data_IF_492071997817
#
_entry.id   IF_492071997817
#
_cell.length_a   1.000
_cell.length_b   1.000
_cell.length_c   1.000
_cell.angle_alpha   90.00
_cell.angle_beta   90.00
_cell.angle_gamma   90.00
#
_symmetry.space_group_name_H-M   'P 1'
#
loop_
_entity.id
_entity.type
_entity.pdbx_description
1 polymer ?
#
# COMPACT_ATOMS: atom_id res chain seq x y z
N UNK A 1 13.37 -28.70 -4.34
CA UNK A 1 12.69 -28.21 -4.88
C UNK A 1 14.00 -27.03 -4.68
N UNK A 2 14.81 -26.95 -6.12
CA UNK A 2 15.91 -25.59 -5.97
C UNK A 2 15.30 -24.40 -6.21
N UNK A 3 14.96 -23.50 -4.67
CA UNK A 3 14.41 -22.31 -4.57
C UNK A 3 15.65 -21.18 -4.80
N UNK A 4 16.94 -21.77 -4.65
CA UNK A 4 18.16 -20.99 -4.83
C UNK A 4 17.84 -19.95 -6.49
N UNK A 5 17.16 -20.66 -7.54
CA UNK A 5 17.34 -20.31 -8.53
C UNK A 5 16.41 -19.54 -9.00
N UNK A 6 15.18 -19.46 -7.69
CA UNK A 6 13.81 -18.55 -8.16
C UNK A 6 14.25 -17.35 -7.52
N UNK A 7 15.08 -16.98 -6.26
CA UNK A 7 15.39 -15.93 -6.01
C UNK A 7 16.80 -16.00 -5.90
N UNK A 8 17.36 -15.82 -7.05
CA UNK A 8 18.61 -15.03 -7.73
C UNK A 8 19.26 -15.39 -6.50
N UNK A 9 19.32 -16.71 -5.49
CA UNK A 9 20.14 -16.53 -4.46
C UNK A 9 21.76 -16.29 -4.27
N UNK A 10 22.19 -16.96 -5.20
CA UNK A 10 24.14 -16.80 -5.60
C UNK A 10 24.34 -15.35 -6.44
N UNK A 11 23.34 -14.89 -6.77
CA UNK A 11 23.71 -13.51 -7.79
C UNK A 11 23.47 -12.40 -6.61
N UNK A 12 22.10 -12.31 -5.31
CA UNK A 12 22.17 -11.85 -4.69
C UNK A 12 23.29 -11.78 -3.63
N UNK A 13 24.04 -12.99 -3.59
CA UNK A 13 24.62 -12.99 -2.34
C UNK A 13 26.33 -12.58 -2.70
N UNK A 14 26.40 -12.64 -4.13
CA UNK A 14 27.64 -12.03 -4.37
C UNK A 14 27.50 -10.35 -4.32
N UNK A 15 26.31 -9.70 -4.85
CA UNK A 15 26.38 -8.58 -4.79
C UNK A 15 25.85 -8.00 -2.97
N UNK A 16 25.80 -8.79 -2.18
CA UNK A 16 25.84 -8.62 -0.79
C UNK A 16 26.99 -8.25 -0.30
N UNK A 17 28.13 -9.52 -0.54
CA UNK A 17 29.36 -9.97 -0.26
C UNK A 17 30.20 -8.30 -1.10
N UNK A 18 30.04 -7.67 -2.44
CA UNK A 18 30.34 -6.42 -3.33
C UNK A 18 30.24 -5.12 -2.35
N UNK A 19 28.59 -4.94 -1.62
CA UNK A 19 27.94 -3.84 -1.16
C UNK A 19 28.78 -4.13 0.11
N UNK A 20 29.28 -5.09 0.76
CA UNK A 20 29.71 -5.07 2.25
C UNK A 20 31.08 -4.34 1.90
N UNK A 21 31.97 -4.42 0.91
CA UNK A 21 33.39 -4.68 1.14
C UNK A 21 33.73 -2.95 0.55
N UNK A 22 32.36 -2.29 -0.40
CA UNK A 22 31.93 -1.00 -0.65
C UNK A 22 31.99 -0.37 0.57
N UNK A 23 30.79 -1.00 1.25
CA UNK A 23 30.63 0.06 2.91
C UNK A 23 32.19 -0.01 3.81
N UNK A 24 33.24 -1.31 3.70
CA UNK A 24 34.44 -1.31 4.46
C UNK A 24 35.53 -0.13 3.77
N UNK A 25 35.24 0.85 2.76
CA UNK A 25 36.01 2.14 2.46
C UNK A 25 35.26 3.13 2.76
N UNK A 26 36.64 3.61 3.78
CA UNK A 26 36.59 4.88 4.56
C UNK A 26 36.06 6.16 3.80
N UNK A 27 36.47 5.87 2.41
CA UNK A 27 35.83 6.86 1.93
C UNK A 27 34.50 7.27 1.42
N UNK A 28 33.65 5.94 1.13
CA UNK A 28 32.30 6.23 1.16
C UNK A 28 31.66 6.80 2.27
N UNK A 29 32.05 6.98 3.34
CA UNK A 29 31.23 7.56 4.31
C UNK A 29 31.52 9.63 4.21
N UNK A 30 32.25 9.86 3.33
CA UNK A 30 33.06 10.86 2.70
C UNK A 30 31.20 11.33 2.32
N UNK A 31 30.56 10.56 1.64
CA UNK A 31 29.32 10.86 0.64
C UNK A 31 28.22 10.05 0.98
N UNK A 32 27.60 11.33 2.43
CA UNK A 32 26.82 10.32 3.10
C UNK A 32 25.37 9.87 1.93
N UNK A 33 25.00 10.69 0.87
CA UNK A 33 23.91 9.92 0.21
C UNK A 33 24.42 8.05 -0.17
N UNK A 34 25.41 8.39 -0.51
CA UNK A 34 25.84 7.12 -1.32
C UNK A 34 25.79 5.95 0.00
N UNK A 35 26.27 6.66 1.21
CA UNK A 35 27.04 5.62 2.17
C UNK A 35 25.22 4.93 2.73
N UNK A 36 23.81 5.72 2.47
CA UNK A 36 22.77 5.65 2.79
C UNK A 36 22.08 4.44 1.72
N UNK A 37 22.19 5.04 0.33
CA UNK A 37 21.97 4.08 -0.49
C UNK A 37 22.70 2.23 -0.53
N UNK A 38 23.94 2.73 0.01
CA UNK A 38 24.12 1.55 0.05
C UNK A 38 24.04 0.59 1.48
N UNK A 39 23.56 1.16 2.56
CA UNK A 39 23.16 0.65 3.55
C UNK A 39 21.67 -0.05 3.40
N UNK A 40 20.61 0.95 2.25
CA UNK A 40 19.41 0.17 2.77
C UNK A 40 19.48 -1.11 1.65
N UNK A 41 20.79 -0.80 0.14
CA UNK A 41 20.74 -2.07 -0.37
C UNK A 41 21.35 -3.32 0.18
N UNK A 42 22.43 -3.17 1.33
CA UNK A 42 22.63 -4.27 2.08
C UNK A 42 21.91 -4.85 2.76
N UNK A 43 20.98 -4.07 3.71
CA UNK A 43 20.01 -4.35 4.95
C UNK A 43 18.56 -5.08 3.95
N UNK A 44 17.93 -4.83 2.58
CA UNK A 44 17.59 -5.47 1.89
C UNK A 44 18.30 -6.82 1.41
N UNK A 45 18.96 -6.90 0.77
CA UNK A 45 20.02 -8.39 0.45
C UNK A 45 19.87 -9.09 1.49
N UNK A 46 20.62 -8.74 2.94
CA UNK A 46 20.61 -9.15 4.15
C UNK A 46 19.05 -10.64 4.81
N UNK A 47 18.39 -9.28 4.60
CA UNK A 47 16.54 -9.99 4.86
C UNK A 47 16.22 -11.33 3.76
N UNK A 48 17.37 -11.22 2.67
CA UNK A 48 16.28 -12.22 1.63
C UNK A 48 17.54 -13.46 2.11
N UNK A 49 19.25 -13.17 2.05
CA UNK A 49 20.19 -13.92 1.82
C UNK A 49 20.16 -14.82 2.91
N UNK A 50 19.96 -13.92 4.31
CA UNK A 50 20.05 -14.66 5.19
C UNK A 50 19.41 -15.98 5.33
N UNK A 51 18.12 -15.12 5.43
CA UNK A 51 16.94 -16.09 5.97
C UNK A 51 16.91 -17.43 4.43
N UNK A 52 17.17 -17.12 3.65
CA UNK A 52 17.35 -18.20 2.63
C UNK A 52 18.65 -19.21 3.06
N UNK A 53 19.58 -18.68 3.19
CA UNK A 53 20.57 -19.53 3.97
C UNK A 53 20.15 -20.43 5.28
N UNK A 54 19.44 -19.86 6.19
CA UNK A 54 19.07 -20.12 7.23
C UNK A 54 18.14 -21.25 7.25
N UNK A 55 17.05 -20.99 6.13
CA UNK A 55 16.25 -22.12 5.53
C UNK A 55 16.68 -23.24 4.93
N UNK A 56 18.22 -23.00 4.68
CA UNK A 56 18.74 -24.32 3.70
C UNK A 56 19.44 -24.83 4.74
N UNK A 57 20.01 -24.50 5.91
CA UNK A 57 20.17 -25.42 6.59
C UNK A 57 19.47 -26.01 7.84
N UNK A 58 18.36 -25.29 7.94
CA UNK A 58 17.12 -25.89 9.01
C UNK A 58 16.70 -27.03 8.13
N UNK A 59 16.28 -26.78 7.06
CA UNK A 59 15.76 -27.74 6.09
C UNK A 59 16.50 -29.66 6.15
N UNK A 60 17.73 -28.84 5.87
CA UNK A 60 18.82 -29.96 5.53
C UNK A 60 19.10 -30.83 7.28
N UNK A 61 19.28 -30.14 8.24
CA UNK A 61 19.15 -30.74 9.69
C UNK A 61 17.61 -31.34 10.02
N UNK A 62 16.70 -30.87 9.64
CA UNK A 62 15.35 -31.10 9.76
C UNK A 62 15.41 -32.73 9.28
N UNK A 63 15.64 -32.39 7.67
CA UNK A 63 15.93 -34.18 7.07
C UNK A 63 16.91 -34.80 7.73
N UNK A 64 17.96 -34.81 8.08
CA UNK A 64 18.42 -35.63 8.32
C UNK A 64 18.39 -36.25 9.98
N UNK A 65 17.37 -35.35 11.01
CA UNK A 65 16.99 -35.56 12.25
C UNK A 65 15.80 -36.41 11.81
N UNK A 66 14.80 -36.50 11.02
CA UNK A 66 13.73 -37.09 10.22
C UNK A 66 14.20 -38.82 10.01
N UNK A 67 15.20 -38.89 8.91
CA UNK A 67 15.81 -39.75 9.08
C UNK A 67 16.30 -40.37 10.34
N UNK A 68 17.07 -40.02 11.03
CA UNK A 68 17.42 -40.85 12.59
C UNK A 68 16.14 -41.05 13.09
N UNK A 69 15.18 -40.21 13.42
CA UNK A 69 13.97 -40.78 14.51
C UNK A 69 13.47 -42.19 13.83
N UNK A 70 13.19 -42.32 12.19
CA UNK A 70 12.63 -42.69 11.36
C UNK A 70 13.43 -44.02 11.86
N UNK A 71 14.76 -44.38 11.74
CA UNK A 71 15.23 -45.75 11.89
C UNK A 71 15.13 -46.34 13.77
N UNK A 72 15.33 -45.18 13.90
CA UNK A 72 14.98 -45.42 15.61
C UNK A 72 13.78 -46.14 15.87
N UNK A 73 12.25 -45.48 15.81
CA UNK A 73 10.76 -45.61 15.59
C UNK A 73 10.71 -44.56 17.01
N UNK A 74 11.01 -43.30 16.49
CA UNK A 74 10.91 -42.49 17.72
C UNK A 74 10.09 -41.23 16.96
N UNK A 75 8.50 -41.75 17.15
CA UNK A 75 7.73 -40.73 16.70
C UNK A 75 7.15 -40.06 17.56
N UNK A 76 7.99 -39.06 18.38
CA UNK A 76 8.06 -37.82 18.92
C UNK A 76 8.80 -37.20 18.31
N UNK A 77 9.72 -37.43 17.81
CA UNK A 77 10.79 -36.70 17.20
C UNK A 77 10.29 -36.24 16.03
N UNK A 78 9.80 -37.27 15.04
CA UNK A 78 8.72 -36.98 13.70
C UNK A 78 7.89 -36.21 13.73
N UNK A 79 7.21 -36.52 14.82
CA UNK A 79 5.80 -35.32 15.02
C UNK A 79 6.99 -33.76 15.47
N UNK A 80 7.41 -33.68 16.18
CA UNK A 80 7.90 -32.26 15.77
C UNK A 80 8.68 -32.01 14.99
N UNK A 81 9.72 -32.41 13.93
CA UNK A 81 10.28 -32.52 12.42
C UNK A 81 9.25 -31.80 11.95
N UNK A 82 8.44 -32.51 12.23
CA UNK A 82 7.16 -32.50 10.85
C UNK A 82 6.40 -30.76 11.26
N UNK A 83 6.29 -30.16 12.35
CA UNK A 83 5.82 -29.34 13.03
C UNK A 83 7.25 -28.13 12.54
N UNK A 84 8.25 -28.06 12.62
CA UNK A 84 9.29 -27.00 12.03
C UNK A 84 9.93 -26.89 10.77
N UNK A 85 9.21 -28.70 10.07
CA UNK A 85 9.31 -28.41 8.49
C UNK A 85 8.00 -27.39 7.99
N UNK A 86 6.53 -27.28 8.82
CA UNK A 86 5.53 -26.62 8.18
C UNK A 86 5.70 -25.09 8.58
N UNK A 87 6.67 -24.61 9.97
CA UNK A 87 7.09 -23.22 10.11
C UNK A 87 8.21 -23.33 8.78
N UNK A 88 9.16 -23.43 8.33
CA UNK A 88 9.75 -24.02 7.64
C UNK A 88 9.19 -23.28 5.86
N UNK A 89 8.17 -23.98 6.03
CA UNK A 89 6.76 -23.55 4.73
C UNK A 89 6.05 -22.61 4.37
N UNK A 90 5.82 -21.97 5.75
CA UNK A 90 5.12 -20.92 5.98
C UNK A 90 6.23 -19.73 5.38
N UNK A 91 7.73 -19.84 6.46
CA UNK A 91 8.22 -18.75 5.96
C UNK A 91 8.75 -18.72 4.45
N UNK A 92 8.73 -19.78 4.03
CA UNK A 92 9.04 -19.73 2.33
C UNK A 92 7.88 -19.19 1.63
N UNK A 93 6.63 -19.75 2.06
CA UNK A 93 5.68 -18.80 1.44
C UNK A 93 5.22 -17.24 1.55
N UNK A 94 5.78 -16.82 2.71
CA UNK A 94 6.05 -15.69 2.79
C UNK A 94 7.14 -14.75 1.98
N UNK A 95 8.05 -14.92 1.82
CA UNK A 95 8.94 -14.96 1.16
C UNK A 95 8.85 -14.96 -0.70
N UNK A 96 7.78 -16.08 -0.70
CA UNK A 96 7.53 -15.92 -2.44
C UNK A 96 6.03 -14.75 -2.58
N UNK A 97 5.66 -14.50 -1.23
CA UNK A 97 4.64 -13.74 -1.32
C UNK A 97 5.35 -11.87 -1.48
N UNK A 98 6.77 -12.06 -0.97
CA UNK A 98 7.17 -10.86 -0.95
C UNK A 98 8.02 -10.25 -2.20
N UNK A 99 8.18 -11.65 -3.22
CA UNK A 99 8.69 -11.25 -4.62
C UNK A 99 7.19 -10.61 -5.45
N UNK A 100 6.43 -11.20 -5.26
CA UNK A 100 5.21 -10.23 -5.72
C UNK A 100 5.51 -9.11 -6.09
N UNK A 101 6.44 -8.03 -4.87
CA UNK A 101 6.68 -6.72 -4.87
C UNK A 101 7.80 -6.27 -5.68
N UNK A 102 7.35 -5.93 -7.18
CA UNK A 102 8.52 -6.27 -7.66
C UNK A 102 9.21 -4.75 -8.63
N UNK A 103 7.53 -3.49 -8.27
CA UNK A 103 8.35 -2.52 -7.92
C UNK A 103 9.41 -1.73 -7.35
N UNK A 104 10.29 -0.49 -8.13
CA UNK A 104 11.14 0.02 -7.04
C UNK A 104 10.42 0.59 -5.88
N UNK A 105 9.07 1.04 -5.90
CA UNK A 105 8.41 1.82 -4.56
C UNK A 105 7.51 0.97 -4.10
N UNK A 106 7.58 -0.33 -4.16
CA UNK A 106 6.66 -1.52 -3.51
C UNK A 106 7.32 -1.25 -1.98
N UNK A 107 8.38 -1.12 -1.33
CA UNK A 107 8.77 -0.97 0.09
C UNK A 107 8.40 0.31 0.66
N UNK A 108 7.77 1.18 -0.04
CA UNK A 108 7.82 2.65 0.33
C UNK A 108 6.58 2.80 1.36
N UNK A 109 6.31 3.81 1.86
CA UNK A 109 5.07 3.90 2.82
C UNK A 109 4.36 4.91 1.39
N UNK A 110 3.11 4.80 2.03
CA UNK A 110 2.04 5.49 0.93
C UNK A 110 1.21 6.44 1.06
N UNK A 111 0.27 6.92 0.48
CA UNK A 111 -0.51 7.75 0.74
C UNK A 111 -2.07 6.96 0.05
N UNK A 112 -3.20 7.32 1.20
CA UNK A 112 -4.42 6.69 0.12
C UNK A 112 -5.46 7.79 0.26
N UNK A 113 -6.23 8.55 -0.65
CA UNK A 113 -7.31 9.29 -1.09
C UNK A 113 -8.78 8.31 -1.32
N UNK A 114 -9.04 8.78 -0.48
CA UNK A 114 -10.47 7.95 -0.78
C UNK A 114 -11.33 9.41 -0.59
N UNK A 115 -12.38 9.00 -1.64
CA UNK A 115 -13.48 10.28 -2.59
C UNK A 115 -14.41 9.53 -2.58
N UNK A 116 -15.65 9.98 -2.50
CA UNK A 116 -17.27 9.50 -2.51
C UNK A 116 -17.70 9.70 -4.14
N UNK A 117 -17.93 9.34 -4.78
CA UNK A 117 -18.34 9.36 -6.48
C UNK A 117 -20.08 9.63 -6.16
N UNK A 118 -20.48 9.90 -6.99
CA UNK A 118 -21.97 10.18 -7.50
C UNK A 118 -23.34 9.48 -6.83
N UNK A 119 -23.58 9.63 -5.53
CA UNK A 119 -24.72 9.64 -5.18
C UNK A 119 -24.79 9.76 -3.87
N UNK A 120 -24.34 11.47 -4.27
CA UNK A 120 -25.16 12.02 -2.29
C UNK A 120 -24.79 11.42 -1.38
N UNK A 121 -25.19 11.24 -0.14
CA UNK A 121 -25.13 11.02 1.22
C UNK A 121 -25.03 9.13 1.18
N UNK A 122 -25.40 8.65 0.04
CA UNK A 122 -25.01 7.00 -0.23
C UNK A 122 -23.55 6.66 -0.49
N UNK A 123 -23.17 7.72 -1.09
CA UNK A 123 -21.69 7.56 -1.46
C UNK A 123 -20.73 8.05 -0.48
N UNK A 124 -21.08 9.36 0.19
CA UNK A 124 -20.13 9.65 1.31
C UNK A 124 -20.31 8.69 2.20
N UNK A 125 -21.32 8.23 2.78
CA UNK A 125 -21.28 6.80 4.02
C UNK A 125 -20.52 5.71 3.18
N UNK A 126 -20.63 5.05 1.82
CA UNK A 126 -19.52 4.35 1.42
C UNK A 126 -18.28 5.09 1.18
N UNK A 127 -18.02 6.09 1.31
CA UNK A 127 -16.57 6.46 1.58
C UNK A 127 -15.56 6.24 2.79
N UNK A 128 -16.54 6.63 3.61
CA UNK A 128 -16.48 6.40 5.16
C UNK A 128 -16.05 5.12 5.53
N UNK A 129 -17.40 3.95 5.32
CA UNK A 129 -16.82 2.80 5.46
C UNK A 129 -15.52 1.87 5.01
N UNK A 130 -14.99 2.36 3.63
CA UNK A 130 -13.82 2.53 3.02
C UNK A 130 -12.80 2.78 3.98
N UNK A 131 -12.96 4.08 4.15
CA UNK A 131 -11.99 4.71 5.49
C UNK A 131 -11.73 3.84 6.69
N UNK A 132 -12.44 3.05 6.91
CA UNK A 132 -12.83 2.56 8.45
C UNK A 132 -11.85 0.98 7.89
N UNK A 133 -12.74 0.82 6.64
CA UNK A 133 -11.97 -0.67 6.37
C UNK A 133 -10.62 -0.68 6.25
N UNK A 134 -10.02 0.47 5.86
CA UNK A 134 -8.73 0.94 5.40
C UNK A 134 -7.40 0.79 6.50
N UNK A 135 -8.25 1.31 7.57
CA UNK A 135 -7.99 1.70 8.84
C UNK A 135 -7.22 0.69 9.52
N UNK A 136 -8.26 -0.38 9.98
CA UNK A 136 -8.51 -1.38 10.24
C UNK A 136 -7.56 -2.36 9.46
N UNK A 137 -7.35 -2.19 8.52
CA UNK A 137 -6.36 -3.61 7.58
C UNK A 137 -4.83 -2.84 7.82
N UNK A 138 -5.04 -1.55 7.74
CA UNK A 138 -3.34 -0.43 8.27
C UNK A 138 -2.96 -1.31 10.07
N UNK A 139 -4.08 -1.19 10.99
CA UNK A 139 -4.00 -2.01 12.43
C UNK A 139 -3.85 -3.12 12.37
N UNK A 140 -4.61 -4.12 11.44
CA UNK A 140 -4.04 -5.43 11.48
C UNK A 140 -2.86 -5.75 11.21
N UNK A 141 -2.14 -4.79 9.88
CA UNK A 141 -0.82 -4.97 9.74
C UNK A 141 0.32 -4.66 10.24
N UNK A 142 -0.11 -3.57 11.55
CA UNK A 142 1.08 -3.37 12.54
C UNK A 142 1.35 -1.63 11.85
N UNK A 143 0.51 -1.44 10.56
CA UNK A 143 0.91 0.32 10.00
C UNK A 143 0.55 0.72 11.06
N UNK A 144 1.68 2.34 11.13
CA UNK A 144 0.61 3.54 11.65
C UNK A 144 -0.18 4.06 10.57
N UNK A 145 -0.82 4.62 10.62
CA UNK A 145 -2.04 5.59 10.17
C UNK A 145 -1.77 6.87 10.48
N UNK A 146 -1.69 8.27 9.78
CA UNK A 146 -2.23 9.16 9.98
C UNK A 146 -3.08 9.50 9.21
N UNK A 147 -4.49 10.49 9.55
CA UNK A 147 -5.90 10.78 8.88
C UNK A 147 -5.10 12.83 8.61
N UNK A 148 -4.53 12.54 7.78
CA UNK A 148 -4.03 14.33 7.32
C UNK A 148 -5.33 15.11 6.76
N UNK A 149 -6.65 14.86 5.95
CA UNK A 149 -7.34 15.55 5.66
C UNK A 149 -8.53 14.68 5.77
N UNK A 150 -9.87 15.19 6.35
CA UNK A 150 -11.07 14.42 6.39
C UNK A 150 -12.13 15.66 5.83
N UNK A 151 -12.90 15.33 5.02
CA UNK A 151 -13.49 16.30 4.86
C UNK A 151 -15.37 15.64 4.56
N UNK A 152 -16.12 16.34 6.13
CA UNK A 152 -17.29 15.80 6.31
C UNK A 152 -18.09 15.72 5.00
N UNK A 153 -19.29 15.23 5.13
CA UNK A 153 -20.68 14.81 4.22
C UNK A 153 -21.12 15.59 4.83
N UNK A 154 -22.41 16.39 4.05
CA UNK A 154 -23.34 16.80 3.99
C UNK A 154 -24.12 16.48 5.44
N UNK A 155 -24.96 15.22 5.25
CA UNK A 155 -25.67 14.53 6.14
C UNK A 155 -25.40 13.68 7.12
N UNK A 156 -24.35 12.95 6.29
CA UNK A 156 -23.47 11.61 6.43
C UNK A 156 -22.27 11.42 6.13
N UNK A 157 -21.24 10.74 6.50
CA UNK A 157 -20.64 10.21 5.71
C UNK A 157 -19.04 10.88 5.61
N UNK A 158 -18.25 11.06 4.66
CA UNK A 158 -17.02 12.17 4.20
C UNK A 158 -17.38 11.84 2.79
N UNK A 159 -17.06 13.58 2.58
CA UNK A 159 -16.42 13.55 0.85
C UNK A 159 -15.86 13.04 0.37
N UNK A 160 -13.94 12.93 0.58
CA UNK A 160 -12.84 13.08 0.77
C UNK A 160 -12.36 12.58 2.15
N UNK A 161 -11.09 11.58 2.05
CA UNK A 161 -10.38 11.84 3.10
C UNK A 161 -8.92 11.46 2.44
N UNK A 162 -7.46 12.01 3.07
CA UNK A 162 -6.27 11.19 2.63
C UNK A 162 -5.75 10.94 4.11
N UNK A 163 -5.39 9.48 3.48
CA UNK A 163 -4.25 8.72 4.94
C UNK A 163 -3.22 8.65 4.85
N UNK A 164 -2.15 9.28 5.13
CA UNK A 164 -0.75 8.50 5.47
C UNK A 164 -0.81 7.08 5.91
N UNK A 165 -0.17 6.35 5.51
CA UNK A 165 0.37 5.02 6.06
C UNK A 165 1.90 4.62 6.33
N UNK A 166 2.13 4.52 7.10
CA UNK A 166 3.81 4.29 7.43
C UNK A 166 4.24 2.91 7.93
N UNK A 167 4.80 1.86 7.22
CA UNK A 167 5.27 0.46 7.41
C UNK A 167 5.60 -0.25 6.12
N UNK A 168 6.42 -1.30 6.73
CA UNK A 168 6.98 -1.85 5.51
C UNK A 168 6.15 -2.24 4.21
N UNK A 169 6.27 -2.10 3.09
CA UNK A 169 5.61 -2.39 2.02
C UNK A 169 4.27 -2.17 1.96
N UNK A 170 3.87 -0.94 2.72
CA UNK A 170 2.19 -0.61 2.43
C UNK A 170 2.11 -0.27 1.45
N UNK A 171 3.07 0.66 0.49
CA UNK A 171 2.56 0.98 -0.94
C UNK A 171 2.73 -0.33 -1.83
N UNK A 172 3.22 -1.28 -1.74
CA UNK A 172 3.26 -2.29 -2.27
C UNK A 172 1.91 -2.94 -1.92
N UNK A 173 1.61 -3.50 -0.80
CA UNK A 173 0.26 -3.91 -0.79
C UNK A 173 -0.92 -3.24 -1.45
N UNK A 174 -1.01 -1.92 -0.75
CA UNK A 174 -2.39 -0.74 -0.65
C UNK A 174 -2.29 -0.89 -2.94
N UNK A 175 -1.09 -0.70 -3.40
CA UNK A 175 -1.47 0.37 -4.61
C UNK A 175 -2.54 -1.00 -5.41
N UNK A 176 -2.80 -2.13 -5.16
CA UNK A 176 -3.64 -3.42 -5.56
C UNK A 176 -4.95 -2.81 -5.66
N UNK A 177 -5.37 -1.87 -3.97
CA UNK A 177 -6.83 -1.24 -4.10
C UNK A 177 -7.28 0.49 -4.75
N UNK A 178 -6.14 0.56 -5.64
CA UNK A 178 -6.22 1.62 -6.45
C UNK A 178 -7.28 1.62 -7.39
N UNK A 179 -8.89 1.74 -7.20
CA UNK A 179 -9.69 2.19 -8.41
C UNK A 179 -11.30 2.11 -7.88
N UNK A 180 -12.07 1.72 -8.44
CA UNK A 180 -13.78 2.43 -8.22
C UNK A 180 -14.24 1.01 -7.69
N UNK A 181 -14.71 1.42 -6.27
CA UNK A 181 -15.31 0.58 -5.20
C UNK A 181 -16.94 0.59 -5.91
N UNK A 182 -17.65 -0.71 -5.44
CA UNK A 182 -18.94 -0.21 -6.15
C UNK A 182 -19.50 -1.08 -4.48
N UNK A 183 -20.44 -0.44 -4.11
CA UNK A 183 -21.70 -0.87 -2.80
C UNK A 183 -23.13 -1.14 -3.86
N UNK A 184 -23.63 -1.80 -3.09
CA UNK A 184 -24.65 -2.40 -3.72
C UNK A 184 -25.73 -3.02 -2.34
N UNK A 185 -26.15 -2.14 -1.65
CA UNK A 185 -27.05 -2.39 -0.36
C UNK A 185 -28.80 -1.43 -0.05
N UNK A 186 -29.23 -2.26 0.90
CA UNK A 186 -30.63 -1.25 1.24
C UNK A 186 -29.85 -0.33 1.83
N UNK A 187 -29.97 1.25 1.58
CA UNK A 187 -30.31 2.36 2.04
C UNK A 187 -31.08 2.38 3.23
N UNK A 188 -29.76 2.86 4.43
CA UNK A 188 -30.41 3.19 5.93
C UNK A 188 -30.39 4.63 5.57
N UNK A 189 -31.05 5.21 4.87
CA UNK A 189 -31.39 6.85 4.74
C UNK A 189 -32.69 7.07 3.78
N UNK A 190 -32.77 6.07 2.78
CA UNK A 190 -33.78 5.56 2.18
C UNK A 190 -35.10 5.33 3.45
N UNK A 191 -36.94 6.13 3.29
CA UNK A 191 -37.92 5.87 4.49
C UNK A 191 -38.25 4.43 3.99
N UNK A 192 -38.10 3.80 2.45
CA UNK A 192 -38.39 2.72 2.04
C UNK A 192 -37.69 1.56 1.97
N UNK A 193 -36.04 2.24 2.52
CA UNK A 193 -35.14 0.88 2.39
C UNK A 193 -35.19 0.21 0.56
N UNK A 194 -35.24 0.73 0.23
CA UNK A 194 -34.74 0.61 -1.39
C UNK A 194 -33.50 -0.08 -1.61
N UNK A 195 -33.01 -0.36 -2.07
CA UNK A 195 -31.52 -1.28 -2.94
C UNK A 195 -30.84 -0.15 -3.56
N UNK A 196 -29.88 0.23 -3.17
CA UNK A 196 -29.36 1.85 -4.11
C UNK A 196 -27.67 1.20 -4.31
N UNK A 197 -26.89 1.79 -5.25
CA UNK A 197 -25.87 1.67 -5.82
C UNK A 197 -24.82 2.43 -5.77
N UNK A 198 -24.25 2.57 -4.71
CA UNK A 198 -23.18 4.02 -4.72
C UNK A 198 -21.67 3.23 -5.10
N UNK A 199 -20.86 4.18 -5.58
CA UNK A 199 -19.36 4.25 -5.82
C UNK A 199 -18.40 5.45 -4.92
N UNK A 200 -17.58 4.76 -4.64
CA UNK A 200 -16.46 5.63 -3.75
C UNK A 200 -14.77 4.88 -4.83
N UNK A 201 -14.02 5.88 -5.43
CA UNK A 201 -12.48 5.47 -5.76
C UNK A 201 -11.99 5.57 -4.52
N UNK A 202 -11.12 4.83 -4.70
CA UNK A 202 -9.45 5.04 -4.15
C UNK A 202 -8.28 4.96 -4.94
N UNK A 203 -7.51 5.94 -4.53
CA UNK A 203 -6.17 6.40 -4.93
C UNK A 203 -5.29 5.84 -3.90
N UNK A 204 -3.91 5.47 -4.38
CA UNK A 204 -2.75 5.03 -3.48
C UNK A 204 -1.63 5.26 -4.12
N UNK A 205 -0.61 6.22 -3.94
CA UNK A 205 0.43 6.69 -4.08
C UNK A 205 1.47 6.52 -3.49
N UNK A 206 2.69 6.43 -3.72
CA UNK A 206 3.74 6.14 -2.53
C UNK A 206 4.19 7.49 -2.18
N UNK A 207 5.18 7.59 -0.60
CA UNK A 207 5.75 8.57 -0.33
C UNK A 207 7.46 8.27 -0.93
N UNK A 208 7.38 9.35 -2.07
CA UNK A 208 8.64 9.80 -2.93
C UNK A 208 9.74 10.31 -1.44
N UNK A 209 11.07 9.89 -1.51
CA UNK A 209 11.98 10.20 -0.44
C UNK A 209 12.68 11.09 -1.07
N UNK A 210 13.38 12.15 -0.76
CA UNK A 210 14.01 13.66 -1.01
C UNK A 210 15.01 13.26 -2.15
N UNK A 211 15.32 11.75 -2.00
CA UNK A 211 16.13 11.51 -3.52
C UNK A 211 15.68 11.41 -4.86
N UNK A 212 14.31 11.16 -5.54
CA UNK A 212 14.05 11.32 -6.40
C UNK A 212 13.66 13.19 -6.70
N UNK A 213 14.47 13.60 -7.50
CA UNK A 213 14.11 14.94 -7.56
C UNK A 213 13.47 15.13 -8.57
N UNK A 214 12.26 15.08 -7.88
CA UNK A 214 10.98 15.73 -8.50
C UNK A 214 11.32 17.49 -8.29
N UNK A 215 11.85 18.10 -9.65
CA UNK A 215 12.38 19.58 -9.42
C UNK A 215 10.41 20.30 -9.79
N UNK A 216 10.42 20.44 -8.25
CA UNK A 216 9.44 21.63 -8.12
C UNK A 216 9.66 22.98 -8.64
N UNK A 217 9.77 24.00 -9.17
CA UNK A 217 9.50 25.05 -9.53
C UNK A 217 8.94 26.13 -8.59
N UNK A 218 9.11 26.93 -7.29
CA UNK A 218 8.11 27.49 -6.21
C UNK A 218 7.38 28.83 -7.22
N UNK A 219 7.66 28.75 -8.31
CA UNK A 219 6.75 29.59 -9.33
C UNK A 219 5.34 28.80 -9.77
N UNK A 220 5.32 27.43 -10.06
CA UNK A 220 4.29 26.57 -10.56
C UNK A 220 3.80 26.60 -9.69
N UNK A 221 3.70 27.02 -8.05
CA UNK A 221 3.32 26.13 -7.04
C UNK A 221 2.02 27.87 -6.87
N UNK A 222 0.65 27.48 -6.70
CA UNK A 222 -0.19 28.13 -5.91
C UNK A 222 -0.95 27.90 -4.30
N UNK A 223 0.03 28.51 -3.74
CA UNK A 223 -0.28 28.23 -2.26
C UNK A 223 -1.79 28.97 -1.75
N UNK A 224 -2.94 28.41 -1.17
CA UNK A 224 -3.99 28.96 -0.50
C UNK A 224 -3.63 28.38 0.99
N UNK A 225 -3.87 29.41 1.68
CA UNK A 225 -4.21 29.17 3.21
C UNK A 225 -5.77 29.40 3.10
N UNK A 226 -6.27 29.28 3.87
CA UNK A 226 -7.59 28.95 4.84
C UNK A 226 -7.94 28.19 5.86
N UNK A 227 -9.32 29.07 6.91
CA UNK A 227 -9.67 27.88 7.67
C UNK A 227 -9.74 26.33 7.72
N UNK A 228 -9.25 25.90 8.72
CA UNK A 228 -9.50 24.43 8.54
C UNK A 228 -11.18 24.40 9.32
N UNK A 229 -11.80 23.36 8.14
CA UNK A 229 -13.32 23.17 8.65
C UNK A 229 -13.64 21.77 9.22
N UNK A 230 -13.68 21.76 10.46
CA UNK A 230 -13.97 19.99 11.36
C UNK A 230 -13.91 20.31 12.65
N UNK A 231 -14.63 19.32 13.19
CA UNK A 231 -14.83 19.30 14.73
C UNK A 231 -13.69 19.31 15.89
N UNK A 232 -12.73 20.89 15.89
CA UNK A 232 -12.25 21.15 16.71
C UNK A 232 -12.58 22.72 17.52
N UNK A 233 -12.59 22.85 18.61
CA UNK A 233 -12.82 23.52 19.50
C UNK A 233 -12.43 25.00 19.13
N UNK A 234 -12.46 25.89 20.17
CA UNK A 234 -12.54 27.42 19.35
C UNK A 234 -11.32 28.29 18.38
N UNK A 235 -10.44 27.26 18.70
CA UNK A 235 -8.98 27.58 18.48
C UNK A 235 -8.62 27.21 16.89
N UNK A 236 -9.45 26.27 16.62
CA UNK A 236 -9.57 25.54 15.04
C UNK A 236 -10.04 26.74 14.22
N UNK A 237 -11.15 26.93 14.39
CA UNK A 237 -11.79 28.15 13.54
C UNK A 237 -11.49 29.64 13.40
N UNK A 238 -10.35 29.56 14.37
CA UNK A 238 -9.56 31.45 14.54
C UNK A 238 -8.92 31.26 13.27
N UNK A 239 -7.50 30.26 13.26
CA UNK A 239 -6.52 30.66 12.50
C UNK A 239 -6.52 29.83 10.94
N UNK A 240 -6.11 30.73 9.96
CA UNK A 240 -5.94 29.97 8.57
C UNK A 240 -4.92 28.91 8.75
N UNK A 241 -4.80 27.81 9.51
CA UNK A 241 -3.65 27.28 9.60
C UNK A 241 -3.70 25.68 8.40
N UNK A 242 -4.78 25.38 7.76
CA UNK A 242 -5.08 24.46 6.64
C UNK A 242 -4.66 25.01 5.14
N UNK A 243 -3.62 24.35 4.91
CA UNK A 243 -2.76 24.53 3.79
C UNK A 243 -3.39 23.69 2.33
N UNK A 244 -3.37 24.50 1.20
CA UNK A 244 -4.08 24.04 0.11
C UNK A 244 -2.77 24.05 -1.19
N UNK A 245 -2.17 23.37 -1.89
CA UNK A 245 -1.03 23.64 -2.55
C UNK A 245 -1.82 23.10 -4.17
N UNK A 246 -1.39 24.10 -5.03
CA UNK A 246 -1.73 23.68 -6.18
C UNK A 246 -0.51 23.69 -7.20
N UNK A 247 -0.22 22.68 -8.04
CA UNK A 247 0.70 22.75 -8.82
C UNK A 247 -0.01 22.99 -10.30
N UNK A 248 0.28 24.35 -10.35
CA UNK A 248 -0.22 25.06 -11.92
C UNK A 248 -0.40 24.05 -13.16
N UNK A 249 0.83 23.76 -13.27
CA UNK A 249 1.17 22.77 -14.89
C UNK A 249 0.44 21.63 -15.09
N UNK A 250 -0.16 20.64 -13.69
CA UNK A 250 -0.49 19.47 -13.88
C UNK A 250 -1.66 19.32 -13.15
N UNK A 251 -2.31 21.06 -12.44
CA UNK A 251 -3.78 21.37 -11.44
C UNK A 251 -3.51 20.12 -10.21
N UNK A 252 -2.71 19.39 -10.31
CA UNK A 252 -2.82 18.62 -9.35
C UNK A 252 -3.43 19.94 -7.71
N UNK A 253 -3.63 18.94 -7.17
CA UNK A 253 -4.40 20.07 -5.50
C UNK A 253 -4.08 19.10 -4.14
N UNK A 254 -3.54 19.59 -3.54
CA UNK A 254 -3.24 18.94 -2.05
C UNK A 254 -3.23 19.67 -1.13
N UNK A 255 -3.83 19.02 0.07
CA UNK A 255 -4.81 20.05 1.17
C UNK A 255 -4.20 19.22 2.66
N UNK A 256 -4.08 19.81 3.84
CA UNK A 256 -3.43 19.24 4.38
C UNK A 256 -3.56 20.64 6.01
N UNK A 257 -4.36 19.69 7.11
CA UNK A 257 -5.12 20.95 7.76
C UNK A 257 -4.85 19.86 9.13
N UNK A 258 -3.90 18.94 9.40
CA UNK A 258 -3.77 17.92 10.18
C UNK A 258 -3.36 19.00 12.11
N UNK A 259 -2.45 19.80 11.57
CA UNK A 259 -1.68 20.15 12.52
C UNK A 259 -2.13 21.94 12.75
N UNK A 260 -1.96 22.37 13.82
CA UNK A 260 -2.35 23.70 14.38
C UNK A 260 -0.84 24.88 13.86
N UNK A 261 0.06 23.81 13.57
CA UNK A 261 1.32 24.47 12.50
C UNK A 261 0.90 24.98 11.24
N UNK A 262 0.60 25.85 10.66
CA UNK A 262 0.80 25.96 9.19
C UNK A 262 1.75 25.94 8.43
N UNK A 263 3.23 25.62 9.38
CA UNK A 263 4.13 25.35 8.67
C UNK A 263 4.44 23.92 8.62
N UNK A 264 3.96 23.14 9.81
CA UNK A 264 4.11 22.18 9.82
C UNK A 264 3.27 21.42 8.49
N UNK A 265 1.88 21.75 8.00
CA UNK A 265 0.95 21.55 7.14
C UNK A 265 1.65 21.98 5.74
N UNK A 266 1.68 22.52 6.13
CA UNK A 266 2.91 22.98 4.79
C UNK A 266 3.73 22.52 4.15
N UNK A 267 4.41 21.68 5.06
CA UNK A 267 5.62 20.81 5.14
C UNK A 267 5.04 19.26 4.17
N UNK A 268 3.82 18.92 5.08
CA UNK A 268 3.21 17.88 4.84
C UNK A 268 2.96 17.88 3.49
N UNK A 269 2.01 18.64 2.81
CA UNK A 269 1.01 18.88 2.12
C UNK A 269 2.19 18.93 0.76
N UNK A 270 3.26 19.65 1.03
CA UNK A 270 4.54 19.78 -0.10
C UNK A 270 5.25 18.28 0.06
N UNK A 271 5.33 17.56 0.63
CA UNK A 271 5.83 15.79 0.54
C UNK A 271 4.33 15.37 -0.20
N UNK A 272 3.28 15.39 0.01
CA UNK A 272 1.69 14.80 -0.68
C UNK A 272 2.34 15.19 -1.88
N UNK A 273 2.57 16.40 -2.01
CA UNK A 273 2.30 17.16 -3.43
C UNK A 273 3.57 16.63 -4.95
N UNK A 274 4.72 16.32 -3.44
CA UNK A 274 6.08 15.49 -4.53
C UNK A 274 5.76 14.12 -5.22
N UNK A 275 4.83 13.53 -3.94
CA UNK A 275 4.34 12.02 -4.68
C UNK A 275 3.23 11.96 -5.46
N UNK A 276 2.01 12.94 -5.58
CA UNK A 276 1.15 12.95 -6.22
C UNK A 276 1.96 13.21 -7.52
N UNK A 277 3.13 14.07 -7.79
CA UNK A 277 4.00 14.63 -9.32
C UNK A 277 4.62 13.42 -9.89
N UNK A 278 5.30 12.87 -8.74
CA UNK A 278 6.01 11.76 -9.11
C UNK A 278 5.04 10.67 -9.65
N UNK A 279 4.03 10.16 -9.17
CA UNK A 279 2.90 9.25 -9.72
C UNK A 279 2.74 9.85 -11.26
N UNK A 280 2.31 10.73 -11.40
CA UNK A 280 1.83 11.17 -12.35
C UNK A 280 3.05 11.36 -13.28
N UNK A 281 4.00 11.73 -13.26
CA UNK A 281 5.37 11.48 -14.32
C UNK A 281 5.37 9.98 -14.38
N UNK A 282 5.63 8.60 -13.32
CA UNK A 282 5.36 7.09 -13.74
C UNK A 282 3.98 7.04 -14.65
N UNK A 283 2.95 7.55 -14.34
CA UNK A 283 1.81 7.06 -15.19
C UNK A 283 2.08 7.59 -16.48
N UNK A 284 3.04 8.68 -17.03
CA UNK A 284 2.85 9.05 -18.44
C UNK A 284 4.44 8.62 -19.07
N UNK A 285 5.25 8.16 -17.90
CA UNK A 285 6.23 6.72 -18.62
C UNK A 285 5.22 5.47 -18.86
N UNK A 286 4.67 5.13 -18.22
CA UNK A 286 3.66 3.84 -18.51
C UNK A 286 2.93 4.15 -19.59
N UNK A 287 1.99 5.33 -19.46
CA UNK A 287 1.30 5.84 -20.76
C UNK A 287 1.62 6.10 -21.93
N UNK A 288 3.14 6.58 -21.98
CA UNK A 288 3.45 6.21 -23.61
C UNK A 288 4.59 4.88 -24.01
N UNK A 289 4.83 4.26 -23.02
CA UNK A 289 5.11 2.40 -23.00
C UNK A 289 3.94 1.70 -23.31
N UNK A 290 2.90 2.17 -22.63
CA UNK A 290 1.53 1.69 -22.85
C UNK A 290 0.74 1.85 -24.30
N UNK A 291 1.15 3.16 -24.88
CA UNK A 291 0.96 3.29 -26.17
C UNK A 291 1.77 3.13 -27.15
N UNK A 292 2.62 2.61 -27.11
CA UNK A 292 3.69 1.79 -28.27
C UNK A 292 2.75 -0.13 -27.94
N UNK A 293 1.95 -0.06 -27.09
CA UNK A 293 1.79 -1.83 -26.80
C UNK A 293 -0.06 -1.33 -26.97
N UNK A 294 -0.46 -0.53 -27.05
CA UNK A 294 -2.29 -0.61 -27.18
C UNK A 294 -2.59 0.23 -28.23
N UNK A 295 -2.02 0.18 -29.55
CA UNK A 295 -2.27 0.17 -30.65
C UNK A 295 -2.75 -0.63 -31.14
N UNK A 296 -3.56 -1.47 -30.10
CA UNK A 296 -4.39 -2.82 -30.20
C UNK A 296 -5.60 -2.79 -29.71
N UNK A 297 -5.72 -2.15 -28.23
CA UNK A 297 -7.27 -1.85 -27.54
C UNK A 297 -7.55 -0.79 -26.91
N UNK A 298 -9.19 -0.77 -27.80
CA UNK A 298 -9.82 0.28 -26.72
C UNK A 298 -10.42 0.20 -25.81
N UNK A 299 -10.15 1.55 -24.73
CA UNK A 299 -10.61 1.22 -23.33
C UNK A 299 -11.92 1.82 -23.15
N UNK A 300 -12.71 1.26 -22.63
CA UNK A 300 -14.02 1.48 -22.08
C UNK A 300 -14.52 1.93 -20.86
N UNK A 301 -14.79 2.70 -20.32
CA UNK A 301 -15.25 4.07 -19.08
C UNK A 301 -15.62 2.74 -17.95
N UNK A 302 -14.39 3.41 -16.38
CA UNK A 302 -14.31 2.83 -15.50
C UNK A 302 -14.44 1.62 -14.88
N UNK A 303 -12.87 1.37 -15.03
CA UNK A 303 -12.68 0.25 -13.37
C UNK A 303 -12.82 0.29 -12.59
N UNK A 304 -14.03 -0.54 -12.48
CA UNK A 304 -14.52 -1.28 -11.54
C UNK A 304 -13.44 -2.31 -10.44
N UNK A 305 -12.98 -2.07 -9.73
CA UNK A 305 -12.00 -3.28 -8.98
C UNK A 305 -13.11 -3.96 -8.43
N UNK A 306 -13.56 -4.14 -7.29
CA UNK A 306 -14.50 -4.61 -6.53
C UNK A 306 -16.14 -3.72 -6.02
N UNK A 307 -17.08 -5.19 -6.49
CA UNK A 307 -18.26 -4.83 -6.19
C UNK A 307 -18.52 -6.08 -5.05
N UNK A 308 -18.86 -5.04 -3.82
CA UNK A 308 -19.72 -4.99 -2.41
C UNK A 308 -21.63 -5.44 -2.25
N UNK A 309 -21.94 -6.60 -2.37
CA UNK A 309 -23.17 -6.66 -2.38
C UNK A 309 -23.67 -7.34 -1.40
N UNK A 310 -23.93 -6.13 0.08
CA UNK A 310 -23.48 -7.00 1.29
C UNK A 310 -25.15 -7.05 1.74
N UNK A 311 -26.43 -7.08 1.23
CA UNK A 311 -27.56 -7.73 0.83
C UNK A 311 -27.62 -9.11 0.49
N UNK A 312 -26.66 -9.68 -0.59
CA UNK A 312 -26.44 -11.03 -0.71
C UNK A 312 -25.03 -11.35 0.16
N UNK A 313 -24.42 -10.60 0.95
CA UNK A 313 -23.38 -11.25 1.94
C UNK A 313 -21.95 -11.77 0.44
N UNK A 314 -21.79 -11.01 -0.37
CA UNK A 314 -20.97 -11.19 -1.29
C UNK A 314 -19.98 -9.79 -1.53
N UNK A 315 -18.78 -9.84 -1.62
CA UNK A 315 -17.72 -9.34 -2.02
C UNK A 315 -17.05 -9.99 -3.38
N UNK A 316 -16.83 -9.30 -4.28
CA UNK A 316 -16.60 -9.91 -5.42
C UNK A 316 -15.52 -9.14 -6.14
N UNK A 317 -13.85 -8.99 -6.08
CA UNK A 317 -12.86 -8.10 -7.28
C UNK A 317 -13.48 -9.23 -8.45
N UNK A 318 -13.50 -7.69 -9.22
CA UNK A 318 -13.83 -8.37 -10.92
C UNK A 318 -12.39 -8.19 -11.74
N UNK A 319 -11.15 -8.16 -10.84
CA UNK A 319 -10.07 -8.09 -11.96
C UNK A 319 -9.54 -9.59 -11.82
N UNK A 320 -9.63 -10.37 -10.30
CA UNK A 320 -9.22 -11.41 -10.40
C UNK A 320 -10.26 -12.62 -10.39
N UNK A 321 -11.56 -12.30 -10.10
CA UNK A 321 -12.74 -13.06 -9.79
C UNK A 321 -12.68 -13.61 -8.85
N UNK A 322 -11.97 -13.26 -8.12
CA UNK A 322 -11.97 -13.70 -6.34
C UNK A 322 -13.45 -12.86 -5.62
N UNK A 323 -14.10 -14.20 -4.80
CA UNK A 323 -15.29 -13.93 -4.20
C UNK A 323 -14.99 -14.77 -2.44
N UNK A 324 -15.81 -13.94 -2.35
CA UNK A 324 -15.55 -13.87 -0.26
C UNK A 324 -17.05 -13.70 0.18
N UNK A 325 -18.02 -14.27 1.17
CA UNK A 325 -19.00 -14.75 1.21
C UNK A 325 -19.40 -13.80 3.27
N UNK A 326 -18.14 -13.60 3.47
CA UNK A 326 -18.29 -12.83 4.85
C UNK A 326 -17.63 -11.65 4.48
N UNK A 327 -18.92 -10.89 4.17
CA UNK A 327 -18.70 -9.20 4.20
C UNK A 327 -18.10 -8.13 5.67
N UNK A 328 -18.46 -8.92 6.75
CA UNK A 328 -18.10 -8.36 7.74
C UNK A 328 -16.99 -8.14 7.81
N UNK A 329 -16.42 -9.33 7.49
CA UNK A 329 -14.79 -9.35 8.17
C UNK A 329 -13.96 -8.45 7.19
N UNK A 330 -14.48 -8.49 5.82
CA UNK A 330 -14.06 -7.48 4.75
C UNK A 330 -13.75 -6.70 5.34
N UNK A 331 -14.90 -5.46 5.67
CA UNK A 331 -15.64 -4.57 6.32
C UNK A 331 -14.50 -3.98 7.32
N UNK A 332 -14.43 -4.86 8.41
CA UNK A 332 -13.37 -4.82 9.59
C UNK A 332 -11.90 -5.26 8.71
N UNK A 333 -11.40 -5.31 7.76
CA UNK A 333 -9.91 -4.69 7.46
C UNK A 333 -9.26 -6.08 6.75
N UNK A 334 -10.14 -7.24 6.43
CA UNK A 334 -9.38 -8.86 5.77
C UNK A 334 -9.84 -8.71 4.86
N UNK A 335 -8.15 -8.21 4.07
CA UNK A 335 -7.90 -7.82 2.84
C UNK A 335 -7.01 -8.65 2.00
N UNK A 336 -5.97 -9.11 3.22
CA UNK A 336 -5.27 -9.80 2.65
C UNK A 336 -5.32 -11.28 1.41
N UNK A 337 -6.70 -11.84 1.50
CA UNK A 337 -6.73 -12.53 0.53
C UNK A 337 -6.78 -11.98 -0.80
N UNK A 338 -7.67 -11.13 -0.95
CA UNK A 338 -8.36 -9.83 -2.44
C UNK A 338 -6.68 -9.27 -2.87
N UNK A 339 -5.57 -8.70 -1.82
CA UNK A 339 -4.29 -8.35 -2.19
C UNK A 339 -3.36 -9.15 -2.79
N UNK A 340 -3.46 -10.26 -2.00
CA UNK A 340 -2.75 -11.62 -2.80
C UNK A 340 -3.20 -12.05 -3.99
N UNK A 341 -4.45 -12.16 -3.85
CA UNK A 341 -5.07 -12.25 -5.42
C UNK A 341 -4.44 -11.18 -6.40
N UNK A 342 -4.34 -10.06 -6.50
CA UNK A 342 -4.51 -9.08 -7.04
C UNK A 342 -2.79 -9.23 -7.29
N UNK A 343 -1.98 -9.16 -6.59
CA UNK A 343 -0.49 -9.22 -7.00
C UNK A 343 -0.19 -10.72 -7.02
N UNK A 344 -0.47 -11.99 -7.45
CA UNK A 344 -0.16 -13.02 -7.70
C UNK A 344 -0.93 -12.50 -9.45
N UNK A 345 -1.49 -11.98 -10.01
CA UNK A 345 -2.09 -11.42 -11.35
C UNK A 345 -1.40 -10.44 -11.98
N UNK A 346 -0.49 -9.64 -11.16
CA UNK A 346 0.18 -8.47 -11.70
C UNK A 346 -0.75 -7.12 -12.02
N UNK A 347 -1.79 -7.36 -11.41
CA UNK A 347 -3.01 -6.21 -11.34
C UNK A 347 -2.50 -5.32 -9.99
#
# INVERSE_FOLDING_TARGET
>A
MNCGGIFDFDVKAERLGAVSKELEDPKIWDVPARAQELGREKKQLEGVVHVLAQLQSDLADSAELFGLARAEGDDATVHAVQADVAKIGAVVADLEFRRMFNQPLDPANCFIDIQAGSGGTEAQDWASMLMRMYLRYCERKGYRTDVLEESDGEVAGIKSASIKVEGDYAYGFLRTEVGVHRLVRKSPFDSNARRHTSFASVFVYPEVDDSIVVDINPADLRIDTYRASGAGGQHVNKTDSAVRITHLPTNIVVQCQNDRSQHRNRAEAMAMLKSKLYEHELRKRQAEQQKLEDSKTDIGWGHQIRSYVLDQSRIKDLRTNYEVGNTQAILDGDLDDFIAASLKQGV
#
